data_IF_378272792046
#
_entry.id   IF_378272792046
#
_cell.length_a   1.000
_cell.length_b   1.000
_cell.length_c   1.000
_cell.angle_alpha   90.00
_cell.angle_beta   90.00
_cell.angle_gamma   90.00
#
_symmetry.space_group_name_H-M   'P 1'
#
loop_
_entity.id
_entity.type
_entity.pdbx_description
1 polymer ?
#
# COMPACT_ATOMS: atom_id res chain seq x y z
N UNK A 1 15.39 5.83 66.02
CA UNK A 1 15.60 5.07 65.36
C UNK A 1 14.57 5.45 64.03
N UNK A 2 15.75 5.59 62.77
CA UNK A 2 15.22 6.05 61.35
C UNK A 2 14.77 4.83 60.75
N UNK A 3 13.18 6.04 60.31
CA UNK A 3 12.60 4.84 59.68
C UNK A 3 13.03 5.22 58.06
N UNK A 4 13.20 4.23 57.10
CA UNK A 4 13.75 4.54 55.55
C UNK A 4 12.15 4.45 54.73
N UNK A 5 11.95 5.40 54.46
CA UNK A 5 11.00 5.17 53.53
C UNK A 5 11.75 5.06 52.29
N UNK A 6 11.36 3.90 51.47
CA UNK A 6 11.92 3.31 50.07
C UNK A 6 10.69 3.64 48.78
N UNK A 7 11.17 4.94 48.27
CA UNK A 7 10.40 4.79 46.61
C UNK A 7 10.89 3.50 46.05
N UNK A 8 9.90 2.88 45.80
CA UNK A 8 9.51 2.20 44.68
C UNK A 8 9.59 3.17 43.33
N UNK A 9 10.17 2.94 42.77
CA UNK A 9 10.24 4.09 41.21
C UNK A 9 9.56 2.61 40.46
N UNK A 10 8.39 1.93 39.97
CA UNK A 10 8.64 1.35 39.25
C UNK A 10 8.36 1.81 37.72
N UNK A 11 9.88 1.03 36.99
CA UNK A 11 10.29 1.70 35.93
C UNK A 11 9.64 0.80 34.66
N UNK A 12 8.15 1.47 34.43
CA UNK A 12 7.64 0.45 33.58
C UNK A 12 8.75 0.29 32.07
N UNK A 13 9.36 -0.31 32.15
CA UNK A 13 10.39 -1.35 30.61
C UNK A 13 9.12 -1.25 29.80
N UNK A 14 8.86 -0.37 29.44
CA UNK A 14 8.23 -1.15 27.78
C UNK A 14 9.03 -1.86 26.89
N UNK A 15 9.19 -3.11 27.06
CA UNK A 15 10.14 -4.30 26.30
C UNK A 15 9.18 -4.13 24.94
N UNK A 16 9.61 -3.10 24.07
CA UNK A 16 9.18 -3.20 22.38
C UNK A 16 9.56 -4.49 22.22
N UNK A 17 9.22 -5.49 22.33
CA UNK A 17 9.40 -7.24 21.60
C UNK A 17 9.30 -6.47 19.95
N UNK A 18 10.39 -6.07 19.81
CA UNK A 18 10.93 -6.49 18.22
C UNK A 18 10.39 -7.59 17.82
N UNK A 19 9.79 -8.17 17.83
CA UNK A 19 8.98 -9.82 16.84
C UNK A 19 10.63 -9.72 15.65
N UNK A 20 10.95 -10.25 15.76
CA UNK A 20 11.46 -10.31 14.20
C UNK A 20 10.39 -10.61 13.08
N UNK A 21 10.30 -9.78 12.46
CA UNK A 21 9.21 -10.48 11.61
C UNK A 21 10.42 -10.93 10.35
N UNK A 22 11.40 -12.03 10.86
CA UNK A 22 11.77 -12.94 9.91
C UNK A 22 11.54 -14.53 10.66
N UNK A 23 10.11 -14.58 10.81
CA UNK A 23 9.85 -16.36 10.36
C UNK A 23 10.57 -16.23 8.97
N UNK A 24 11.38 -16.74 8.56
CA UNK A 24 12.03 -17.34 7.50
C UNK A 24 11.06 -18.28 6.84
N UNK A 25 10.10 -17.67 6.20
CA UNK A 25 8.76 -18.48 5.63
C UNK A 25 9.54 -19.98 5.21
N UNK A 26 9.25 -20.91 6.14
CA UNK A 26 9.75 -22.08 4.92
C UNK A 26 9.91 -22.39 3.50
N UNK A 27 11.35 -22.66 3.72
CA UNK A 27 12.58 -22.03 1.86
C UNK A 27 11.24 -22.84 0.95
N UNK A 28 10.17 -21.83 0.50
CA UNK A 28 9.12 -22.65 -1.08
C UNK A 28 9.78 -23.13 -1.89
N UNK A 29 9.96 -24.42 -1.57
CA UNK A 29 10.41 -24.72 -2.80
C UNK A 29 9.49 -24.97 -4.27
N UNK A 30 10.25 -24.57 -5.14
CA UNK A 30 9.74 -24.43 -6.58
C UNK A 30 9.80 -25.44 -7.31
N UNK A 31 9.07 -26.16 -8.35
CA UNK A 31 10.14 -27.36 -9.05
C UNK A 31 9.89 -26.47 -10.65
N UNK A 32 11.05 -26.48 -11.27
CA UNK A 32 11.01 -26.31 -12.76
C UNK A 32 11.02 -27.39 -13.68
N UNK A 33 10.89 -27.31 -14.47
CA UNK A 33 11.11 -28.45 -15.58
C UNK A 33 10.49 -28.41 -17.01
N UNK A 34 11.17 -29.56 -17.94
CA UNK A 34 10.91 -28.87 -19.57
C UNK A 34 9.38 -30.07 -19.34
N UNK A 35 8.39 -29.25 -20.35
CA UNK A 35 7.40 -30.37 -20.84
C UNK A 35 7.78 -31.30 -21.61
N UNK A 36 6.41 -31.71 -21.97
CA UNK A 36 6.74 -33.27 -23.45
C UNK A 36 7.05 -31.66 -24.71
N UNK A 37 8.39 -32.34 -26.02
CA UNK A 37 8.64 -31.71 -26.99
C UNK A 37 7.73 -31.54 -27.86
N UNK A 38 7.44 -30.13 -28.22
CA UNK A 38 6.99 -29.38 -29.51
C UNK A 38 7.48 -29.40 -30.44
N UNK A 39 6.69 -28.67 -31.61
CA UNK A 39 7.04 -29.12 -32.80
C UNK A 39 8.20 -28.03 -33.14
N UNK A 40 8.30 -27.34 -32.41
CA UNK A 40 10.27 -26.64 -33.03
C UNK A 40 11.33 -26.90 -30.88
N UNK A 41 12.51 -26.73 -32.19
CA UNK A 41 13.26 -26.59 -30.84
C UNK A 41 13.17 -25.04 -30.18
N UNK A 42 13.85 -25.04 -29.06
CA UNK A 42 13.53 -23.65 -27.93
C UNK A 42 11.88 -23.69 -27.80
N UNK A 43 11.09 -24.58 -28.54
CA UNK A 43 9.49 -24.35 -27.93
C UNK A 43 8.65 -25.81 -26.72
N UNK A 44 9.76 -26.29 -26.44
CA UNK A 44 9.50 -26.98 -25.64
C UNK A 44 9.14 -25.95 -24.52
N UNK A 45 7.59 -26.43 -23.82
CA UNK A 45 7.21 -25.76 -22.58
C UNK A 45 8.08 -25.89 -21.82
N UNK A 46 8.34 -24.66 -20.77
CA UNK A 46 9.17 -24.29 -19.65
C UNK A 46 8.38 -24.38 -18.57
N UNK A 47 8.48 -25.18 -17.14
CA UNK A 47 7.70 -24.87 -16.30
C UNK A 47 8.06 -24.59 -14.78
N UNK A 48 7.48 -23.40 -13.76
CA UNK A 48 7.87 -23.62 -12.79
C UNK A 48 6.47 -24.13 -11.94
N UNK A 49 6.28 -25.03 -11.26
CA UNK A 49 5.35 -26.02 -10.26
C UNK A 49 5.95 -25.60 -8.78
N UNK A 50 4.31 -25.26 -8.54
CA UNK A 50 4.26 -24.72 -7.00
C UNK A 50 2.60 -25.50 -6.76
N UNK A 51 2.27 -26.39 -5.62
CA UNK A 51 1.57 -26.43 -4.65
C UNK A 51 -0.13 -27.05 -6.00
N UNK A 52 0.50 -27.27 -6.64
CA UNK A 52 -0.66 -27.70 -7.94
C UNK A 52 -0.56 -26.77 -9.04
N UNK A 53 0.01 -25.73 -9.33
CA UNK A 53 -0.13 -24.36 -10.13
C UNK A 53 1.51 -25.09 -11.22
N UNK A 54 0.91 -24.91 -12.61
CA UNK A 54 1.94 -24.70 -13.03
C UNK A 54 1.99 -23.53 -14.15
N UNK A 55 3.46 -22.56 -13.61
CA UNK A 55 3.27 -21.23 -14.59
C UNK A 55 4.46 -21.08 -15.60
N UNK A 56 3.63 -21.25 -16.66
CA UNK A 56 4.68 -21.00 -18.24
C UNK A 56 6.03 -19.94 -17.60
N UNK A 57 7.27 -20.34 -18.13
CA UNK A 57 8.37 -19.51 -17.20
C UNK A 57 9.41 -20.10 -18.42
N UNK A 58 10.49 -19.10 -18.72
CA UNK A 58 11.59 -18.46 -19.86
C UNK A 58 12.83 -18.82 -19.03
N UNK A 59 13.46 -19.61 -20.02
CA UNK A 59 15.14 -19.48 -19.52
C UNK A 59 16.09 -18.54 -18.93
N UNK A 60 16.49 -18.02 -18.30
CA UNK A 60 17.48 -17.33 -18.44
C UNK A 60 18.89 -18.29 -18.22
N UNK A 61 20.02 -17.42 -19.23
CA UNK A 61 21.50 -17.65 -19.28
C UNK A 61 21.46 -19.53 -20.00
N UNK A 62 21.38 -19.30 -21.86
CA UNK A 62 21.46 -19.70 -22.46
C UNK A 62 22.47 -20.68 -22.68
N UNK A 63 23.63 -20.57 -22.07
CA UNK A 63 24.61 -21.34 -22.05
C UNK A 63 24.61 -22.77 -20.92
N UNK A 64 23.51 -22.23 -20.28
CA UNK A 64 23.32 -23.37 -19.04
C UNK A 64 22.76 -24.76 -19.54
N UNK A 65 22.54 -25.89 -19.30
CA UNK A 65 21.53 -26.75 -19.11
C UNK A 65 20.01 -26.30 -19.09
N UNK A 66 19.23 -27.25 -20.00
CA UNK A 66 18.05 -26.78 -19.83
C UNK A 66 17.17 -27.77 -18.92
N UNK A 67 16.66 -27.27 -17.63
CA UNK A 67 15.95 -28.01 -16.66
C UNK A 67 15.53 -29.28 -17.25
N UNK A 68 15.48 -30.29 -16.71
CA UNK A 68 15.38 -31.79 -17.09
C UNK A 68 13.56 -31.95 -17.36
N UNK A 69 12.96 -32.85 -17.93
CA UNK A 69 11.70 -32.77 -18.02
C UNK A 69 10.89 -33.51 -16.42
N UNK A 70 9.61 -33.59 -16.13
CA UNK A 70 8.88 -33.85 -14.97
C UNK A 70 8.90 -35.16 -14.56
N UNK A 71 8.92 -35.93 -15.59
CA UNK A 71 9.69 -37.60 -15.52
C UNK A 71 10.91 -37.78 -14.98
N UNK A 72 11.94 -37.45 -14.93
CA UNK A 72 13.48 -37.15 -14.28
C UNK A 72 13.62 -36.48 -13.67
N UNK A 73 12.41 -36.10 -13.03
CA UNK A 73 12.05 -35.38 -11.67
C UNK A 73 12.20 -33.68 -11.47
N UNK A 74 12.34 -33.21 -12.57
CA UNK A 74 12.79 -31.20 -12.15
C UNK A 74 13.93 -30.64 -11.99
N UNK A 75 14.09 -29.76 -11.79
CA UNK A 75 14.91 -28.93 -10.91
C UNK A 75 14.58 -27.95 -9.91
N UNK A 76 14.82 -28.50 -8.77
CA UNK A 76 14.35 -27.48 -7.20
C UNK A 76 15.02 -25.99 -7.77
N UNK A 77 14.06 -24.93 -7.83
CA UNK A 77 14.74 -23.75 -7.96
C UNK A 77 14.00 -22.67 -6.64
N UNK A 78 14.87 -21.58 -6.29
CA UNK A 78 13.64 -20.89 -5.11
C UNK A 78 13.78 -20.00 -5.50
N UNK A 79 12.84 -18.94 -5.32
CA UNK A 79 12.28 -17.45 -5.95
C UNK A 79 13.07 -16.54 -5.03
N UNK A 80 13.81 -15.75 -5.73
CA UNK A 80 13.77 -14.45 -5.52
C UNK A 80 12.82 -13.45 -4.93
N UNK A 81 12.30 -13.37 -3.92
CA UNK A 81 11.50 -12.51 -3.15
C UNK A 81 12.15 -10.75 -3.66
N UNK A 82 10.55 -9.99 -4.17
CA UNK A 82 11.22 -8.66 -4.49
C UNK A 82 12.11 -8.62 -5.04
N UNK A 83 12.40 -9.32 -6.07
CA UNK A 83 13.64 -9.20 -7.26
C UNK A 83 13.94 -7.76 -7.95
N UNK A 84 14.91 -7.14 -7.49
CA UNK A 84 15.22 -5.74 -8.27
C UNK A 84 15.84 -5.58 -9.19
N UNK A 85 15.63 -4.66 -10.39
CA UNK A 85 16.44 -4.75 -11.70
C UNK A 85 17.38 -4.88 -11.52
N UNK A 86 18.56 -4.49 -10.55
CA UNK A 86 19.85 -5.15 -10.11
C UNK A 86 19.74 -6.12 -10.24
N UNK A 87 19.29 -7.18 -9.16
CA UNK A 87 19.38 -8.45 -9.03
C UNK A 87 18.83 -9.31 -10.26
N UNK A 88 17.74 -8.54 -11.22
CA UNK A 88 17.71 -9.35 -12.85
C UNK A 88 18.69 -9.33 -13.53
N UNK A 89 19.60 -7.75 -13.63
CA UNK A 89 20.93 -8.02 -14.45
C UNK A 89 22.15 -8.64 -13.31
N UNK A 90 22.55 -8.75 -12.71
CA UNK A 90 23.43 -9.20 -11.79
C UNK A 90 23.51 -10.88 -12.64
N UNK A 91 22.21 -11.66 -12.97
CA UNK A 91 21.59 -13.27 -12.98
C UNK A 91 22.56 -13.32 -14.53
N UNK A 92 22.35 -12.05 -15.25
CA UNK A 92 22.65 -12.24 -16.56
C UNK A 92 24.16 -13.01 -16.42
N UNK A 93 24.78 -13.61 -18.06
CA UNK A 93 26.06 -13.95 -18.69
C UNK A 93 26.93 -12.66 -18.89
N UNK A 94 28.13 -12.76 -18.47
CA UNK A 94 29.12 -11.74 -18.62
C UNK A 94 28.91 -10.71 -19.58
N UNK A 95 28.62 -11.37 -20.75
CA UNK A 95 28.76 -10.99 -22.04
C UNK A 95 26.95 -10.40 -22.34
N UNK A 96 26.30 -9.96 -21.71
CA UNK A 96 25.18 -9.23 -21.46
C UNK A 96 25.09 -7.89 -22.14
N UNK A 97 23.70 -7.60 -23.17
CA UNK A 97 23.71 -6.36 -23.46
C UNK A 97 23.89 -4.90 -22.30
N UNK A 98 24.70 -4.22 -22.51
CA UNK A 98 25.45 -3.01 -22.28
C UNK A 98 24.02 -2.04 -22.07
N UNK A 99 22.85 -1.79 -20.92
CA UNK A 99 21.31 -1.61 -20.37
C UNK A 99 21.61 -0.72 -18.82
N UNK A 100 21.04 -0.02 -18.94
CA UNK A 100 20.80 0.61 -17.47
C UNK A 100 19.25 -1.02 -16.75
N UNK A 101 20.21 -1.22 -15.29
CA UNK A 101 18.84 -2.42 -15.14
C UNK A 101 17.38 -1.79 -15.22
N UNK A 102 17.08 -0.94 -15.11
CA UNK A 102 15.59 -0.93 -14.86
C UNK A 102 15.04 -0.83 -16.00
N UNK A 103 15.83 -0.35 -17.59
CA UNK A 103 15.24 -0.29 -19.16
C UNK A 103 16.01 -1.68 -18.98
N UNK A 104 16.94 -3.17 -18.69
CA UNK A 104 16.94 -4.17 -19.07
C UNK A 104 15.52 -5.08 -17.81
N UNK A 105 15.13 -4.76 -17.14
CA UNK A 105 14.02 -5.46 -16.67
C UNK A 105 12.75 -4.93 -17.34
N UNK A 106 12.52 -4.17 -17.59
CA UNK A 106 11.53 -3.16 -18.26
C UNK A 106 11.34 -4.04 -19.64
N UNK A 107 12.28 -4.12 -20.36
CA UNK A 107 12.97 -4.74 -21.89
C UNK A 107 11.98 -6.49 -21.66
N UNK A 108 12.49 -6.91 -21.00
CA UNK A 108 12.25 -8.32 -20.13
C UNK A 108 10.72 -7.97 -20.23
N UNK A 109 10.47 -7.44 -19.48
CA UNK A 109 8.53 -7.29 -18.97
C UNK A 109 7.81 -7.44 -20.29
N UNK A 110 8.06 -6.42 -21.15
CA UNK A 110 7.91 -5.69 -22.61
C UNK A 110 7.52 -7.39 -23.59
N UNK A 111 8.89 -7.92 -23.64
CA UNK A 111 8.70 -9.54 -24.22
C UNK A 111 7.71 -10.12 -23.55
N UNK A 112 7.64 -10.62 -22.24
CA UNK A 112 6.69 -11.60 -21.73
C UNK A 112 5.05 -11.11 -21.94
N UNK A 113 5.09 -9.76 -21.87
CA UNK A 113 4.02 -9.03 -21.75
C UNK A 113 3.30 -9.30 -23.43
N UNK A 114 4.17 -8.84 -24.37
CA UNK A 114 4.02 -8.96 -25.95
C UNK A 114 3.83 -10.59 -26.44
N UNK A 115 4.27 -11.44 -25.68
CA UNK A 115 5.21 -12.93 -26.47
C UNK A 115 3.84 -13.89 -25.21
N UNK A 116 4.21 -15.24 -25.70
CA UNK A 116 3.58 -16.43 -24.96
C UNK A 116 3.80 -16.27 -23.12
N UNK A 117 2.81 -16.56 -22.82
CA UNK A 117 1.35 -17.11 -23.29
C UNK A 117 0.48 -15.82 -23.37
N UNK A 118 0.76 -15.18 -22.82
CA UNK A 118 0.22 -13.30 -22.79
C UNK A 118 -0.47 -12.78 -23.86
N UNK A 119 0.15 -12.86 -24.77
CA UNK A 119 0.10 -11.86 -26.45
C UNK A 119 -0.81 -10.95 -26.40
N UNK A 120 -0.45 -10.07 -25.12
CA UNK A 120 -0.82 -8.60 -25.08
C UNK A 120 -1.36 -8.29 -25.98
N UNK A 121 -0.33 -7.76 -27.24
CA UNK A 121 -1.00 -7.30 -28.35
C UNK A 121 -1.55 -8.17 -29.72
N UNK A 122 -1.46 -8.92 -29.48
CA UNK A 122 -2.24 -9.88 -30.55
C UNK A 122 -1.31 -10.45 -31.76
N UNK A 123 -0.15 -10.74 -31.33
CA UNK A 123 1.10 -10.55 -31.97
C UNK A 123 0.95 -12.23 -32.78
N UNK A 124 0.43 -13.45 -31.82
CA UNK A 124 0.39 -14.31 -32.66
C UNK A 124 -0.79 -14.92 -33.60
N UNK A 125 -1.86 -13.97 -33.73
CA UNK A 125 -2.76 -14.22 -34.57
C UNK A 125 -2.23 -12.83 -35.65
N UNK A 126 -2.12 -12.15 -35.39
CA UNK A 126 -1.37 -10.52 -36.28
C UNK A 126 -0.65 -11.68 -37.42
N UNK A 127 0.31 -12.18 -37.03
CA UNK A 127 1.32 -13.12 -37.75
C UNK A 127 1.21 -14.51 -38.10
N UNK A 128 -0.08 -14.99 -37.86
CA UNK A 128 -0.40 -16.49 -38.22
C UNK A 128 0.65 -17.52 -37.75
N UNK A 129 0.89 -17.59 -36.25
CA UNK A 129 1.82 -18.30 -35.46
C UNK A 129 0.81 -19.19 -35.25
N UNK A 130 1.97 -21.00 -35.08
CA UNK A 130 0.81 -21.25 -33.79
C UNK A 130 1.34 -20.85 -32.23
N UNK A 131 0.84 -21.50 -31.39
CA UNK A 131 1.34 -21.70 -30.01
C UNK A 131 2.95 -21.86 -29.95
N UNK A 132 3.17 -23.01 -30.26
CA UNK A 132 4.74 -23.46 -30.34
C UNK A 132 5.89 -22.75 -30.96
N UNK A 133 5.01 -21.74 -32.07
CA UNK A 133 6.07 -21.20 -33.10
C UNK A 133 5.91 -19.83 -32.23
N UNK A 134 5.09 -19.11 -31.84
CA UNK A 134 5.27 -18.30 -31.09
C UNK A 134 5.73 -18.29 -29.17
N UNK A 135 6.00 -19.12 -29.00
CA UNK A 135 5.97 -19.63 -28.12
C UNK A 135 7.86 -19.39 -27.89
N UNK A 136 8.60 -20.23 -28.64
CA UNK A 136 9.69 -20.25 -28.93
C UNK A 136 10.64 -19.13 -29.43
N UNK A 137 9.65 -18.05 -30.47
CA UNK A 137 10.18 -16.55 -30.80
C UNK A 137 10.06 -16.10 -29.61
N UNK A 138 9.32 -16.45 -28.48
CA UNK A 138 9.41 -15.06 -27.07
C UNK A 138 10.66 -15.89 -26.31
N UNK A 139 10.77 -17.34 -25.96
CA UNK A 139 12.61 -17.41 -25.65
C UNK A 139 13.39 -16.92 -26.21
N UNK A 140 13.37 -16.89 -27.96
CA UNK A 140 14.59 -16.08 -28.64
C UNK A 140 15.18 -14.64 -27.89
N UNK A 141 13.45 -14.03 -28.00
CA UNK A 141 13.16 -12.83 -27.36
C UNK A 141 13.80 -12.03 -26.20
N UNK A 142 13.30 -13.48 -25.16
CA UNK A 142 14.54 -13.31 -23.74
C UNK A 142 15.78 -13.08 -23.98
N UNK A 143 16.05 -14.70 -25.06
CA UNK A 143 17.65 -14.46 -25.18
C UNK A 143 18.17 -13.06 -25.64
N UNK A 144 17.64 -12.70 -26.44
CA UNK A 144 18.06 -11.59 -27.10
C UNK A 144 18.33 -10.49 -26.33
N UNK A 145 17.68 -10.25 -25.07
CA UNK A 145 18.64 -9.68 -23.78
C UNK A 145 19.12 -10.31 -22.49
N UNK A 146 18.74 -11.48 -21.98
CA UNK A 146 19.01 -11.79 -21.10
C UNK A 146 20.91 -12.12 -21.26
N UNK A 147 20.93 -12.85 -22.62
CA UNK A 147 21.92 -13.56 -23.46
C UNK A 147 22.75 -12.64 -24.33
N UNK A 148 22.43 -11.51 -24.91
CA UNK A 148 22.96 -11.09 -26.23
C UNK A 148 22.56 -11.99 -27.21
N UNK A 149 21.91 -12.58 -27.40
CA UNK A 149 21.75 -13.43 -28.33
C UNK A 149 20.86 -12.48 -29.85
N UNK A 150 21.60 -12.06 -30.94
CA UNK A 150 21.50 -11.73 -32.04
C UNK A 150 21.30 -12.28 -32.77
N UNK A 151 20.22 -12.69 -33.34
CA UNK A 151 19.90 -14.11 -34.86
C UNK A 151 19.75 -13.17 -35.96
N UNK A 152 19.98 -11.73 -35.94
CA UNK A 152 19.45 -10.96 -37.40
C UNK A 152 19.75 -11.37 -38.64
N UNK A 153 21.06 -12.14 -38.56
CA UNK A 153 22.00 -12.42 -39.58
C UNK A 153 21.70 -13.68 -39.96
N UNK A 154 21.45 -15.01 -38.97
CA UNK A 154 21.17 -16.52 -39.42
C UNK A 154 19.49 -17.00 -38.62
N UNK A 155 18.65 -15.70 -38.65
CA UNK A 155 17.66 -16.30 -38.01
C UNK A 155 16.89 -17.11 -39.23
N UNK A 156 16.74 -17.65 -39.96
CA UNK A 156 16.68 -18.78 -41.05
C UNK A 156 16.97 -19.89 -40.83
N UNK A 157 17.74 -19.83 -40.42
CA UNK A 157 18.39 -21.51 -39.73
C UNK A 157 17.49 -21.68 -38.57
N UNK A 158 16.56 -20.96 -37.90
CA UNK A 158 15.96 -21.24 -36.87
C UNK A 158 14.65 -21.44 -37.64
N UNK A 159 14.15 -22.66 -36.49
CA UNK A 159 12.47 -22.86 -36.79
C UNK A 159 12.31 -22.27 -35.68
N UNK A 160 11.03 -21.49 -35.88
CA UNK A 160 10.18 -21.14 -36.89
C UNK A 160 9.87 -20.50 -38.08
N UNK A 161 11.00 -19.96 -38.21
CA UNK A 161 11.42 -18.82 -38.81
C UNK A 161 11.51 -19.01 -40.39
N UNK A 162 11.86 -20.16 -40.60
CA UNK A 162 11.36 -21.12 -42.27
C UNK A 162 10.22 -21.05 -42.35
N UNK A 163 9.42 -21.72 -41.65
CA UNK A 163 8.23 -22.03 -41.58
C UNK A 163 6.82 -21.12 -42.24
N UNK A 164 7.34 -20.05 -40.84
CA UNK A 164 6.55 -19.05 -40.99
C UNK A 164 6.99 -17.61 -41.61
N UNK A 165 6.41 -16.96 -42.58
CA UNK A 165 6.51 -15.67 -42.94
C UNK A 165 6.42 -14.38 -41.70
N UNK A 166 5.68 -14.35 -40.90
CA UNK A 166 5.54 -13.55 -40.02
C UNK A 166 6.82 -13.56 -39.15
N UNK A 167 6.90 -14.88 -39.09
CA UNK A 167 7.73 -15.17 -37.46
C UNK A 167 8.98 -14.10 -37.26
N UNK A 168 10.17 -13.78 -38.08
CA UNK A 168 10.64 -12.69 -38.13
C UNK A 168 10.22 -11.13 -37.81
N UNK A 169 8.92 -10.66 -38.27
CA UNK A 169 8.53 -9.87 -37.92
C UNK A 169 7.81 -9.62 -36.56
N UNK A 170 7.52 -10.89 -36.13
CA UNK A 170 6.74 -11.03 -34.89
C UNK A 170 7.79 -10.73 -33.77
N UNK A 171 8.91 -11.16 -33.94
CA UNK A 171 10.57 -11.33 -33.19
C UNK A 171 10.63 -10.14 -33.27
N UNK A 172 11.14 -9.04 -34.13
CA UNK A 172 11.33 -7.42 -34.05
C UNK A 172 10.46 -6.80 -33.25
N UNK A 173 8.95 -6.83 -33.09
CA UNK A 173 8.15 -6.85 -32.24
C UNK A 173 8.06 -6.98 -30.93
N UNK A 174 8.94 -8.10 -30.63
CA UNK A 174 9.00 -8.51 -29.06
C UNK A 174 10.37 -8.13 -28.63
N UNK A 175 11.02 -8.00 -29.41
CA UNK A 175 12.46 -7.56 -28.91
C UNK A 175 12.55 -5.68 -28.71
N UNK A 176 11.23 -5.00 -29.62
CA UNK A 176 11.07 -4.01 -28.91
C UNK A 176 10.66 -3.47 -28.24
N UNK A 177 11.03 -2.89 -26.95
CA UNK A 177 10.29 -2.42 -25.67
C UNK A 177 9.06 -1.56 -25.70
N UNK A 178 8.03 -1.69 -25.16
CA UNK A 178 7.06 -0.78 -24.99
C UNK A 178 7.13 0.31 -23.78
N UNK A 179 6.30 1.35 -24.67
CA UNK A 179 6.63 2.75 -23.71
C UNK A 179 6.05 2.74 -22.61
N UNK A 180 4.85 1.65 -22.14
CA UNK A 180 4.05 1.26 -21.17
C UNK A 180 4.14 0.25 -20.96
N UNK A 181 3.64 -0.64 -19.82
CA UNK A 181 2.86 -1.87 -19.61
C UNK A 181 1.95 -1.59 -19.06
N UNK A 182 0.97 -2.67 -18.51
CA UNK A 182 -0.21 -3.11 -17.76
C UNK A 182 0.49 -2.98 -16.41
N UNK A 183 -0.38 -1.93 -15.70
CA UNK A 183 -0.08 -1.56 -13.92
C UNK A 183 -0.13 -3.20 -13.26
N UNK A 184 0.93 -3.81 -12.70
CA UNK A 184 0.38 -4.89 -11.58
C UNK A 184 1.13 -5.90 -12.85
N UNK A 185 1.74 -5.45 -13.54
CA UNK A 185 2.78 -6.94 -14.53
C UNK A 185 4.19 -6.99 -13.95
N UNK A 186 4.56 -8.19 -13.45
CA UNK A 186 5.31 -8.31 -12.44
C UNK A 186 6.50 -9.44 -13.06
N UNK A 187 7.61 -9.82 -12.85
CA UNK A 187 8.50 -10.62 -13.00
C UNK A 187 8.32 -11.78 -11.74
N UNK A 188 8.67 -12.64 -11.91
CA UNK A 188 8.83 -13.44 -10.83
C UNK A 188 10.70 -14.35 -11.13
N UNK A 189 11.57 -14.07 -10.57
CA UNK A 189 12.76 -14.62 -10.83
C UNK A 189 13.16 -15.75 -10.01
N UNK A 190 13.74 -16.44 -10.93
CA UNK A 190 13.46 -18.47 -9.69
C UNK A 190 15.66 -18.90 -10.23
N UNK A 191 16.01 -18.71 -9.43
CA UNK A 191 17.38 -19.21 -9.57
C UNK A 191 17.29 -20.70 -8.99
N UNK A 192 18.16 -21.43 -10.11
CA UNK A 192 18.11 -22.95 -9.46
C UNK A 192 19.49 -23.06 -9.04
N UNK A 193 19.32 -24.16 -7.95
CA UNK A 193 19.73 -24.77 -6.63
C UNK A 193 21.46 -25.26 -7.16
N UNK A 194 21.05 -26.00 -8.91
CA UNK A 194 22.22 -26.55 -9.27
C UNK A 194 22.80 -25.20 -10.30
N UNK A 195 23.50 -24.94 -10.24
CA UNK A 195 23.92 -23.69 -11.19
C UNK A 195 24.41 -24.56 -12.58
N UNK A 196 24.83 -25.62 -12.59
CA UNK A 196 24.68 -26.22 -14.32
C UNK A 196 23.76 -25.70 -15.14
N UNK A 197 22.29 -25.95 -14.32
CA UNK A 197 21.15 -25.77 -15.16
C UNK A 197 20.51 -23.65 -14.90
N UNK A 198 19.78 -23.86 -16.09
CA UNK A 198 19.01 -22.42 -16.35
C UNK A 198 18.85 -21.81 -15.28
N UNK A 199 18.24 -20.60 -14.49
CA UNK A 199 17.72 -19.98 -13.78
C UNK A 199 16.61 -19.63 -14.88
N UNK A 200 15.27 -19.33 -14.38
CA UNK A 200 14.11 -18.99 -15.18
C UNK A 200 13.38 -18.03 -14.38
N UNK A 201 12.73 -17.13 -15.44
CA UNK A 201 11.68 -16.34 -15.05
C UNK A 201 10.04 -16.78 -15.39
N UNK A 202 9.49 -16.14 -14.73
CA UNK A 202 7.80 -16.37 -15.28
C UNK A 202 7.54 -14.27 -14.93
N UNK A 203 6.07 -14.67 -16.00
CA UNK A 203 5.43 -13.20 -15.31
C UNK A 203 3.96 -13.62 -14.32
N UNK A 204 4.05 -12.29 -14.08
CA UNK A 204 2.12 -12.62 -13.12
C UNK A 204 1.80 -11.49 -12.98
N UNK A 205 0.42 -11.42 -13.24
CA UNK A 205 -0.04 -9.93 -12.77
C UNK A 205 -0.45 -9.95 -11.71
N UNK A 206 0.15 -8.90 -10.77
CA UNK A 206 0.55 -8.90 -9.29
C UNK A 206 -1.26 -8.14 -8.90
N UNK A 207 -1.97 -8.64 -7.55
CA UNK A 207 -3.26 -7.88 -7.51
C UNK A 207 -3.04 -6.37 -6.78
N UNK A 208 -3.01 -5.78 -7.92
CA UNK A 208 -2.75 -3.99 -7.05
C UNK A 208 -3.18 -3.57 -5.84
N UNK A 209 -2.68 -3.21 -4.64
CA UNK A 209 -3.75 -2.21 -3.93
C UNK A 209 -4.91 -1.25 -4.69
N UNK A 210 -6.21 -1.64 -4.43
CA UNK A 210 -7.14 -0.60 -5.08
C UNK A 210 -7.70 0.65 -4.13
N UNK A 211 -7.19 0.64 -2.53
CA UNK A 211 -7.19 1.73 -1.91
C UNK A 211 -5.79 2.37 -1.41
N UNK A 212 -5.53 3.39 -0.91
CA UNK A 212 -4.86 4.50 -0.24
C UNK A 212 -5.47 5.45 0.41
N UNK A 213 -4.92 5.85 1.08
CA UNK A 213 -5.78 7.63 2.02
C UNK A 213 -4.22 8.58 2.07
N UNK A 214 -4.95 9.91 2.22
CA UNK A 214 -3.72 10.52 2.81
C UNK A 214 -5.09 11.37 3.99
N UNK A 215 -3.78 11.85 5.05
CA UNK A 215 -4.21 12.50 6.14
C UNK A 215 -3.52 13.94 6.22
N UNK A 216 -4.35 14.97 5.63
CA UNK A 216 -3.80 16.16 6.19
C UNK A 216 -3.25 16.67 7.36
N UNK A 217 -2.33 17.45 7.07
CA UNK A 217 -1.92 18.35 8.91
C UNK A 217 -1.73 19.89 8.69
N UNK A 218 -1.85 20.16 9.83
CA UNK A 218 -1.97 21.70 10.15
C UNK A 218 -2.13 21.77 11.27
N UNK A 219 -1.83 23.83 11.77
CA UNK A 219 -1.98 23.90 12.94
C UNK A 219 -2.67 25.59 13.25
N UNK A 220 -3.49 25.30 14.26
CA UNK A 220 -3.69 26.68 14.49
C UNK A 220 -3.50 27.47 15.93
N UNK A 221 -3.37 28.31 15.80
CA UNK A 221 -2.90 29.32 16.50
C UNK A 221 -4.31 30.57 17.15
N UNK A 222 -4.26 30.59 18.45
CA UNK A 222 -5.31 31.51 18.70
C UNK A 222 -4.10 32.26 19.64
N UNK A 223 -4.57 34.01 19.67
CA UNK A 223 -3.94 34.91 20.09
C UNK A 223 -4.78 35.71 20.96
N UNK A 224 -4.31 36.05 22.21
CA UNK A 224 -5.48 36.73 23.57
C UNK A 224 -5.58 35.93 24.44
N UNK A 225 -5.48 34.16 24.23
CA UNK A 225 -6.19 33.15 24.95
C UNK A 225 -5.75 32.25 24.84
N UNK A 226 -5.39 30.89 25.83
CA UNK A 226 -4.74 29.60 25.64
C UNK A 226 -6.04 28.60 24.73
N UNK A 227 -5.31 27.64 23.30
CA UNK A 227 -6.54 27.35 22.97
C UNK A 227 -6.99 26.13 23.74
N UNK A 228 -8.12 26.07 23.51
CA UNK A 228 -8.66 24.91 23.57
C UNK A 228 -9.30 23.53 23.10
N UNK A 229 -9.09 22.53 23.16
CA UNK A 229 -8.96 21.20 22.18
C UNK A 229 -10.53 21.74 21.50
N UNK A 230 -10.91 20.86 20.28
CA UNK A 230 -12.15 20.73 19.60
C UNK A 230 -12.78 22.29 19.48
N UNK A 231 -12.32 23.84 19.79
CA UNK A 231 -12.56 24.66 19.76
C UNK A 231 -13.03 25.34 18.14
N UNK A 232 -12.45 24.94 17.08
CA UNK A 232 -12.61 25.24 15.83
C UNK A 232 -12.55 24.25 14.80
N UNK A 233 -12.93 24.46 14.15
CA UNK A 233 -13.55 23.23 13.00
C UNK A 233 -13.15 23.49 11.39
N UNK A 234 -12.70 22.47 10.57
CA UNK A 234 -11.90 23.04 9.53
C UNK A 234 -12.72 21.61 8.62
N UNK A 235 -12.62 22.14 7.41
CA UNK A 235 -13.29 21.42 6.12
C UNK A 235 -11.95 21.31 4.77
N UNK A 236 -12.45 20.58 4.45
CA UNK A 236 -11.23 20.18 3.07
C UNK A 236 -12.51 20.27 1.79
N UNK A 237 -12.51 20.85 0.89
CA UNK A 237 -13.73 20.65 -0.27
C UNK A 237 -12.61 20.59 -1.72
N UNK A 238 -13.22 19.48 -2.48
CA UNK A 238 -12.49 19.13 -3.48
C UNK A 238 -12.61 20.82 -4.43
N UNK A 239 -12.47 20.44 -6.01
CA UNK A 239 -12.61 21.35 -6.92
C UNK A 239 -14.00 21.76 -7.16
N UNK A 240 -15.41 20.86 -7.18
CA UNK A 240 -16.22 21.13 -7.30
C UNK A 240 -17.26 21.53 -5.99
N UNK A 241 -16.37 22.11 -4.98
CA UNK A 241 -17.05 22.41 -3.43
C UNK A 241 -17.26 21.49 -2.79
N UNK A 242 -17.51 20.11 -2.75
CA UNK A 242 -17.72 18.93 -2.01
C UNK A 242 -16.71 18.70 -1.04
N UNK A 243 -17.65 18.53 0.35
CA UNK A 243 -16.70 18.26 1.33
C UNK A 243 -16.20 16.83 1.40
N UNK A 244 -14.76 16.94 1.33
CA UNK A 244 -14.28 15.44 1.22
C UNK A 244 -13.51 14.70 2.79
N UNK A 245 -13.60 16.00 3.74
CA UNK A 245 -12.88 15.61 4.83
C UNK A 245 -13.23 17.20 5.78
N UNK A 246 -12.97 16.33 7.14
CA UNK A 246 -12.78 17.43 8.23
C UNK A 246 -11.70 17.25 9.06
N UNK A 247 -11.81 18.73 10.27
CA UNK A 247 -11.00 18.70 11.28
C UNK A 247 -11.35 19.19 11.86
N UNK A 248 -10.28 19.28 13.03
CA UNK A 248 -10.63 19.97 14.54
C UNK A 248 -9.36 19.72 14.86
N UNK A 249 -9.26 21.63 16.13
CA UNK A 249 -7.67 21.58 16.61
C UNK A 249 -7.92 20.69 18.07
N UNK A 250 -6.54 20.11 18.45
CA UNK A 250 -5.86 20.15 19.96
C UNK A 250 -5.62 21.30 20.21
N UNK A 251 -5.57 20.82 21.77
CA UNK A 251 -5.20 21.84 22.53
C UNK A 251 -3.76 22.44 22.28
N UNK A 252 -2.39 21.43 21.76
CA UNK A 252 -1.31 21.93 21.32
C UNK A 252 -1.34 22.73 20.07
N UNK A 253 -2.48 22.98 19.49
CA UNK A 253 -2.49 23.83 18.21
C UNK A 253 -2.35 22.61 17.09
N UNK A 254 -1.70 21.42 17.05
CA UNK A 254 -2.30 20.54 15.68
C UNK A 254 -3.83 20.43 15.48
N UNK A 255 -4.20 20.45 14.04
CA UNK A 255 -4.86 20.13 13.80
C UNK A 255 -5.53 18.38 13.27
N UNK A 256 -5.89 17.70 13.73
CA UNK A 256 -6.03 16.35 13.26
C UNK A 256 -7.56 16.56 12.27
N UNK A 257 -7.30 16.37 10.78
CA UNK A 257 -8.22 16.02 9.64
C UNK A 257 -8.34 14.16 9.34
N UNK A 258 -10.01 14.25 9.38
CA UNK A 258 -10.14 12.91 8.81
C UNK A 258 -8.94 12.56 7.56
N UNK A 259 -9.44 11.28 7.39
CA UNK A 259 -8.77 10.41 5.89
C UNK A 259 -9.30 10.92 4.72
N UNK A 260 -8.29 11.60 3.74
CA UNK A 260 -9.40 11.28 2.67
C UNK A 260 -8.76 10.22 1.60
N UNK A 261 -9.85 8.91 1.44
CA UNK A 261 -9.48 8.07 0.96
C UNK A 261 -9.39 8.01 -0.54
N UNK A 262 -8.42 7.07 -1.29
CA UNK A 262 -8.66 7.12 -2.94
C UNK A 262 -8.55 5.64 -3.23
N UNK A 263 -8.74 5.47 -4.32
CA UNK A 263 -9.07 3.86 -5.04
C UNK A 263 -8.54 4.31 -6.18
N UNK A 264 -8.42 3.19 -6.81
CA UNK A 264 -7.39 3.17 -8.35
C UNK A 264 -7.78 3.77 -9.60
N UNK A 265 -9.38 4.22 -9.43
CA UNK A 265 -9.90 4.95 -10.29
C UNK A 265 -9.25 6.32 -10.53
N UNK A 266 -9.17 7.18 -8.98
CA UNK A 266 -8.57 7.96 -8.43
C UNK A 266 -7.16 8.28 -9.15
N UNK A 267 -6.66 7.69 -9.19
CA UNK A 267 -4.68 7.93 -10.14
C UNK A 267 -5.24 9.20 -11.17
N UNK A 268 -4.62 10.37 -10.33
CA UNK A 268 -4.21 11.68 -11.04
C UNK A 268 -3.83 12.58 -9.92
N UNK A 269 -4.41 13.97 -9.95
CA UNK A 269 -4.12 15.05 -9.22
C UNK A 269 -5.38 15.60 -9.13
N UNK A 270 -5.23 15.54 -7.44
CA UNK A 270 -6.22 16.20 -7.11
C UNK A 270 -6.13 17.30 -6.23
N UNK A 271 -6.73 18.23 -6.51
CA UNK A 271 -6.96 19.84 -5.68
C UNK A 271 -8.19 19.81 -5.36
N UNK A 272 -7.69 19.92 -3.41
CA UNK A 272 -8.53 20.51 -2.53
C UNK A 272 -8.17 22.31 -1.99
N UNK A 273 -9.09 22.43 -1.19
CA UNK A 273 -9.26 23.71 -1.01
C UNK A 273 -9.28 23.47 0.79
N UNK A 274 -9.01 24.15 1.61
CA UNK A 274 -8.86 23.68 3.34
C UNK A 274 -9.05 25.13 3.26
N UNK A 275 -9.82 25.29 4.46
CA UNK A 275 -10.56 26.73 5.32
C UNK A 275 -10.96 26.17 6.72
N UNK A 276 -10.95 27.14 7.34
CA UNK A 276 -11.63 27.53 9.07
C UNK A 276 -13.43 27.53 8.30
N UNK A 277 -13.96 27.03 9.65
CA UNK A 277 -15.38 27.49 9.16
C UNK A 277 -15.46 28.32 10.43
N UNK A 278 -16.49 29.14 10.11
CA UNK A 278 -16.51 30.41 10.56
C UNK A 278 -17.64 29.88 12.02
N UNK A 279 -17.07 30.23 13.38
CA UNK A 279 -18.17 29.99 14.23
C UNK A 279 -18.76 31.66 14.64
N UNK A 280 -19.80 31.24 16.09
CA UNK A 280 -19.93 32.38 16.91
C UNK A 280 -19.17 32.65 18.17
N UNK A 281 -18.19 32.03 18.37
CA UNK A 281 -17.26 32.07 19.59
C UNK A 281 -17.54 33.89 20.12
N UNK A 282 -17.74 34.10 20.94
CA UNK A 282 -17.75 35.54 21.37
C UNK A 282 -16.52 36.22 21.45
N UNK A 283 -15.85 37.38 20.97
CA UNK A 283 -14.74 38.06 21.06
C UNK A 283 -13.90 37.24 20.12
N UNK A 284 -14.03 36.65 19.10
CA UNK A 284 -13.14 35.91 18.10
C UNK A 284 -13.47 36.31 17.15
N UNK A 285 -12.28 36.67 16.76
CA UNK A 285 -11.82 36.99 15.30
C UNK A 285 -11.27 36.41 14.44
N UNK A 286 -12.49 35.25 13.52
CA UNK A 286 -11.85 33.89 12.65
C UNK A 286 -10.87 34.43 11.50
N UNK A 287 -10.40 33.35 11.71
CA UNK A 287 -9.23 33.57 10.13
C UNK A 287 -9.62 33.54 8.76
N UNK A 288 -9.77 34.24 7.90
CA UNK A 288 -10.64 33.80 6.33
C UNK A 288 -9.54 33.51 5.17
N UNK A 289 -8.31 32.42 5.87
CA UNK A 289 -7.47 32.21 5.04
C UNK A 289 -7.80 30.80 4.68
N UNK A 290 -7.66 30.79 3.07
CA UNK A 290 -8.15 29.30 2.56
C UNK A 290 -6.80 29.06 2.05
N UNK A 291 -6.46 27.83 1.92
CA UNK A 291 -5.45 26.92 1.35
C UNK A 291 -5.64 25.80 0.02
N UNK A 292 -4.80 25.74 -0.50
CA UNK A 292 -4.70 24.85 -2.22
C UNK A 292 -3.85 23.45 -1.59
N UNK A 293 -4.21 22.34 -1.94
CA UNK A 293 -3.37 21.13 -1.69
C UNK A 293 -3.50 20.66 -2.75
N UNK A 294 -2.65 20.15 -3.53
CA UNK A 294 -2.28 19.66 -4.32
C UNK A 294 -2.20 17.97 -3.82
N UNK A 295 -3.17 16.90 -4.48
CA UNK A 295 -2.44 15.54 -3.57
C UNK A 295 -2.64 14.82 -4.97
N UNK A 296 -1.14 14.53 -5.24
CA UNK A 296 -0.86 13.13 -6.38
C UNK A 296 -1.05 11.86 -6.09
N UNK A 297 -2.33 11.13 -7.06
CA UNK A 297 -2.22 9.40 -6.45
C UNK A 297 -1.94 9.27 -7.70
N UNK A 298 -0.76 7.99 -7.29
CA UNK A 298 0.04 7.71 -7.96
C UNK A 298 0.01 5.84 -7.65
N UNK A 299 0.60 4.98 -8.62
CA UNK A 299 1.30 3.94 -8.38
C UNK A 299 2.36 4.08 -8.40
N UNK A 300 3.87 3.32 -6.82
CA UNK A 300 4.78 4.04 -6.48
C UNK A 300 5.38 2.15 -6.35
N UNK A 301 6.15 1.67 -6.87
CA UNK A 301 6.55 -0.11 -6.81
C UNK A 301 5.83 -0.72 -6.43
N UNK A 302 4.81 -0.32 -7.36
CA UNK A 302 3.09 -1.23 -7.47
C UNK A 302 2.51 -0.85 -6.30
N UNK A 303 2.63 0.16 -5.52
CA UNK A 303 1.88 0.34 -4.87
C UNK A 303 0.98 1.38 -4.94
N UNK A 304 -0.58 1.79 -4.33
CA UNK A 304 -1.15 2.89 -4.84
C UNK A 304 -0.66 3.79 -3.27
N UNK A 305 -0.15 4.99 -4.28
CA UNK A 305 0.23 5.85 -3.46
C UNK A 305 -0.70 7.53 -3.15
N UNK A 306 -0.70 8.56 -1.98
CA UNK A 306 -1.17 9.62 -2.37
C UNK A 306 -0.59 10.69 -1.39
N UNK A 307 0.22 11.55 -2.01
CA UNK A 307 1.01 12.30 -1.46
C UNK A 307 1.12 13.92 -2.00
N UNK A 308 0.49 14.81 -0.64
CA UNK A 308 0.73 15.83 -0.78
C UNK A 308 1.89 16.81 -1.48
N UNK A 309 2.17 17.49 -3.13
CA UNK A 309 2.83 18.62 -3.56
C UNK A 309 3.03 19.47 -2.99
N UNK A 310 4.47 19.83 -2.33
CA UNK A 310 5.51 20.89 -2.00
C UNK A 310 4.65 21.22 -0.79
N UNK A 311 4.35 20.09 0.14
CA UNK A 311 4.37 20.53 1.78
C UNK A 311 3.64 21.72 2.07
N UNK A 312 2.00 21.99 2.16
CA UNK A 312 1.52 22.34 2.56
C UNK A 312 1.67 22.83 3.68
N UNK A 313 1.80 24.23 4.24
CA UNK A 313 1.48 25.14 5.36
C UNK A 313 0.36 25.29 5.84
N UNK A 314 -0.36 24.46 6.55
CA UNK A 314 -1.65 25.19 6.58
C UNK A 314 -1.71 25.47 8.19
N UNK A 315 -1.63 26.92 8.05
CA UNK A 315 -1.80 27.88 9.30
C UNK A 315 -2.90 28.67 9.69
N UNK A 316 -3.50 28.05 10.83
CA UNK A 316 -4.98 29.29 10.49
C UNK A 316 -5.03 29.92 12.03
N UNK A 317 -4.60 31.07 12.41
CA UNK A 317 -4.52 32.25 12.99
C UNK A 317 -6.22 33.06 13.52
N UNK A 318 -6.64 32.51 14.45
CA UNK A 318 -7.43 33.55 15.25
C UNK A 318 -7.45 34.67 16.72
N UNK A 319 -7.79 35.75 16.64
CA UNK A 319 -7.60 36.64 17.74
C UNK A 319 -8.74 36.70 18.64
N UNK A 320 -8.40 36.54 20.16
CA UNK A 320 -9.49 37.04 21.12
C UNK A 320 -9.31 38.30 21.55
N UNK A 321 -10.42 38.59 21.37
CA UNK A 321 -10.42 40.25 22.07
C UNK A 321 -11.33 40.08 23.51
N UNK A 322 -10.25 39.90 24.67
CA UNK A 322 -11.06 40.29 25.96
C UNK A 322 -11.68 41.57 26.18
N UNK A 323 -12.52 41.99 26.00
CA UNK A 323 -13.45 42.95 25.94
C UNK A 323 -13.38 43.17 27.32
N UNK A 324 -13.60 44.08 27.80
CA UNK A 324 -13.08 44.83 29.07
C UNK A 324 -15.19 44.06 29.55
N UNK A 325 -15.26 43.49 30.46
CA UNK A 325 -16.45 42.96 30.97
C UNK A 325 -17.02 44.52 31.62
N UNK A 326 -17.88 44.99 30.87
CA UNK A 326 -18.81 46.20 31.82
C UNK A 326 -18.70 46.08 33.06
N UNK A 327 -17.93 47.08 33.77
CA UNK A 327 -18.02 47.22 34.91
C UNK A 327 -19.14 47.01 35.70
N UNK A 328 -20.42 46.83 36.40
CA UNK A 328 -21.03 46.88 37.06
C UNK A 328 -21.64 48.30 37.23
N UNK A 329 -22.32 49.24 36.42
CA UNK A 329 -22.75 50.54 36.93
C UNK A 329 -23.03 50.46 38.13
N UNK A 330 -22.67 51.30 39.61
CA UNK A 330 -22.86 51.06 40.69
C UNK A 330 -24.47 51.22 40.22
N UNK A 331 -24.93 50.06 40.96
CA UNK A 331 -26.90 50.22 41.85
C UNK A 331 -27.25 51.19 42.19
N UNK A 332 -28.27 52.23 41.75
CA UNK A 332 -28.82 53.38 42.42
C UNK A 332 -29.11 53.09 44.02
N UNK A 333 -28.43 53.46 45.49
CA UNK A 333 -28.56 53.41 46.43
C UNK A 333 -29.93 54.01 46.60
N UNK A 334 -30.76 52.88 46.73
CA UNK A 334 -32.17 53.02 47.78
C UNK A 334 -32.46 53.98 49.01
N UNK A 335 -32.81 54.47 49.03
CA UNK A 335 -33.26 55.54 50.25
C UNK A 335 -33.83 54.42 51.25
N UNK A 336 -33.83 54.40 52.34
CA UNK A 336 -34.88 53.43 52.88
C UNK A 336 -36.24 53.91 53.47
N UNK A 337 -37.00 53.22 52.59
CA UNK A 337 -38.38 53.48 53.15
C UNK A 337 -39.34 52.01 53.64
N UNK A 338 -39.48 52.83 54.64
CA UNK A 338 -40.65 51.70 55.59
C UNK A 338 -40.77 50.11 55.45
N UNK A 339 -40.90 49.22 56.46
CA UNK A 339 -40.93 48.22 56.77
C UNK A 339 -42.34 47.54 56.77
N UNK A 340 -42.82 46.78 55.93
CA UNK A 340 -44.15 45.96 55.81
C UNK A 340 -43.71 44.28 57.06
N UNK A 341 -44.77 44.02 57.83
CA UNK A 341 -44.96 42.49 58.47
C UNK A 341 -44.59 41.73 57.77
N UNK A 342 -43.96 40.75 58.53
CA UNK A 342 -43.45 39.22 57.75
C UNK A 342 -45.44 38.53 57.70
N UNK A 343 -45.32 37.85 56.51
CA UNK A 343 -45.96 36.78 56.57
C UNK A 343 -45.42 35.54 56.38
N UNK A 344 -46.29 34.04 56.79
CA UNK A 344 -45.42 33.31 57.03
C UNK A 344 -45.01 32.48 55.74
N UNK A 345 -43.65 31.59 56.78
CA UNK A 345 -43.43 30.64 55.68
C UNK A 345 -44.00 29.54 54.91
N UNK A 346 -43.86 29.05 53.77
CA UNK A 346 -44.23 27.61 53.21
C UNK A 346 -43.17 27.09 53.40
N UNK A 347 -43.54 25.79 53.98
CA UNK A 347 -42.08 24.99 54.16
C UNK A 347 -42.00 24.32 52.53
N UNK A 348 -40.78 23.76 52.36
CA UNK A 348 -40.13 23.77 51.30
C UNK A 348 -40.44 21.83 51.01
N UNK A 349 -40.70 21.46 49.97
CA UNK A 349 -41.14 20.38 48.95
C UNK A 349 -39.62 19.34 49.07
N UNK A 350 -39.72 18.55 49.30
CA UNK A 350 -38.72 17.60 49.05
C UNK A 350 -38.05 17.31 47.35
N UNK A 351 -37.41 18.10 47.12
CA UNK A 351 -36.32 17.95 45.50
C UNK A 351 -36.41 16.27 45.53
N UNK A 352 -36.31 15.60 43.93
CA UNK A 352 -35.85 14.41 43.57
C UNK A 352 -34.53 14.66 43.72
N UNK A 353 -33.82 13.45 43.90
CA UNK A 353 -32.33 13.37 43.82
C UNK A 353 -32.05 13.42 42.13
N UNK A 354 -31.29 14.21 41.57
CA UNK A 354 -30.44 13.75 40.68
C UNK A 354 -30.18 12.70 40.20
N UNK A 355 -30.87 11.82 39.06
CA UNK A 355 -30.71 10.31 38.74
C UNK A 355 -28.59 10.32 38.25
N UNK A 356 -28.06 9.92 38.80
CA UNK A 356 -27.00 9.33 38.28
C UNK A 356 -27.25 8.31 37.32
N UNK A 357 -27.23 8.61 36.19
CA UNK A 357 -27.30 7.30 34.90
C UNK A 357 -25.65 6.78 34.97
N UNK A 358 -25.72 5.63 35.57
CA UNK A 358 -24.29 4.64 35.13
C UNK A 358 -24.54 4.14 33.76
N UNK A 359 -23.99 4.67 32.86
CA UNK A 359 -24.21 3.72 31.35
C UNK A 359 -23.40 2.75 31.09
N UNK A 360 -23.00 1.70 32.13
CA UNK A 360 -22.19 0.72 31.55
C UNK A 360 -23.47 -0.25 30.73
N UNK A 361 -23.07 -0.93 29.68
CA UNK A 361 -23.36 -1.78 28.83
C UNK A 361 -23.31 -2.69 29.41
N UNK A 362 -24.08 -3.67 30.38
CA UNK A 362 -23.43 -5.00 30.69
C UNK A 362 -23.36 -6.05 29.05
N UNK A 363 -23.88 -5.83 28.27
CA UNK A 363 -24.32 -6.94 27.28
C UNK A 363 -22.97 -6.38 26.36
N UNK A 364 -22.42 -5.20 26.11
CA UNK A 364 -21.05 -4.94 25.70
C UNK A 364 -20.01 -5.57 26.16
N UNK A 365 -19.89 -5.87 27.29
CA UNK A 365 -18.62 -6.38 27.80
C UNK A 365 -18.73 -7.89 28.24
N UNK A 366 -20.20 -8.69 27.99
CA UNK A 366 -20.45 -10.03 28.03
C UNK A 366 -20.14 -10.42 26.90
N UNK A 367 -20.27 -9.91 25.63
CA UNK A 367 -19.97 -9.90 24.03
C UNK A 367 -18.62 -10.16 23.90
N UNK A 368 -17.70 -8.97 24.39
CA UNK A 368 -16.07 -8.78 24.46
C UNK A 368 -15.56 -10.32 25.32
N UNK A 369 -15.93 -10.49 26.06
CA UNK A 369 -15.68 -11.78 26.95
C UNK A 369 -16.03 -13.43 26.36
N UNK A 370 -17.04 -13.56 25.80
CA UNK A 370 -17.27 -14.71 24.78
C UNK A 370 -16.57 -14.44 23.27
N UNK A 371 -15.93 -13.19 22.71
CA UNK A 371 -15.05 -13.57 21.68
C UNK A 371 -13.78 -13.85 22.45
N UNK A 372 -13.44 -13.11 23.30
CA UNK A 372 -11.90 -13.47 24.06
C UNK A 372 -11.66 -15.23 24.46
N UNK A 373 -13.02 -15.42 25.14
CA UNK A 373 -13.09 -17.06 24.93
C UNK A 373 -13.27 -17.92 23.97
N UNK A 374 -13.75 -17.64 22.87
CA UNK A 374 -13.98 -18.27 21.80
C UNK A 374 -12.34 -18.14 21.16
N UNK A 375 -11.51 -17.52 20.95
CA UNK A 375 -9.95 -17.45 20.68
C UNK A 375 -8.91 -18.15 21.68
N UNK A 376 -9.02 -18.12 22.71
CA UNK A 376 -8.63 -19.01 23.81
C UNK A 376 -8.87 -20.70 23.08
N UNK A 377 -10.09 -20.81 23.27
CA UNK A 377 -10.58 -21.98 22.32
C UNK A 377 -10.17 -22.95 20.99
N UNK A 378 -10.01 -21.90 20.11
CA UNK A 378 -9.26 -22.34 18.55
C UNK A 378 -7.78 -22.34 18.98
N UNK A 379 -7.20 -21.71 19.94
CA UNK A 379 -5.92 -21.63 19.93
C UNK A 379 -5.59 -23.04 21.05
N UNK A 380 -6.37 -23.59 22.09
CA UNK A 380 -5.90 -24.68 22.83
C UNK A 380 -6.81 -26.03 21.60
N UNK A 381 -7.49 -25.63 20.54
CA UNK A 381 -7.63 -26.91 19.41
C UNK A 381 -5.86 -27.20 18.96
N UNK A 382 -5.86 -26.04 17.92
CA UNK A 382 -4.38 -25.88 17.46
C UNK A 382 -3.46 -26.67 18.07
N UNK A 383 -3.02 -26.08 19.26
CA UNK A 383 -1.82 -26.53 20.03
C UNK A 383 -1.63 -28.45 20.18
N UNK A 384 -3.27 -28.51 20.39
CA UNK A 384 -3.30 -29.93 20.41
C UNK A 384 -2.98 -30.62 19.36
N UNK A 385 -3.53 -30.10 18.37
CA UNK A 385 -3.24 -30.75 16.97
C UNK A 385 -1.69 -31.11 16.47
N UNK A 386 -0.76 -29.98 16.77
CA UNK A 386 0.50 -29.86 16.80
C UNK A 386 1.52 -30.88 17.44
N UNK A 387 0.34 -31.24 18.56
CA UNK A 387 1.59 -32.02 19.57
C UNK A 387 1.00 -33.57 19.17
N UNK A 388 0.21 -34.34 17.75
CA UNK A 388 -0.13 -35.53 17.29
C UNK A 388 0.54 -35.24 16.13
N UNK A 389 1.32 -34.40 15.59
CA UNK A 389 2.47 -34.97 14.63
C UNK A 389 3.47 -35.13 15.50
#
# INVERSE_FOLDING_TARGET
MKSAVRFLIALFIVLTMVIPTGLASADESFIVFTGDREEYKYSDPLYVWNNGENRVAYCYNASKKVPPTWQEGGQTVYKIESATAEEFYQMTDENVRVMEPEAFKKAILSVCYQGFPQNGLGLMEKYGLTRAAFRGITQLAVWYYTDSLDISQYYQQYQPFDTYPGAWAAYQELITPLDTLPLGYQLDLYRNRNEQYQNVLCTRLAEMPVQTSIQLKGIKLLEGRALLANEFHFIVTDEQGTEVSRGVNHADGSIAFNYIEYRHEDVGLHRYTVREVHGDLPNVTYDGASYTVDVLVEYVDDQLTATAQGEPKLVFRNVYDASPTATPSPSPTVTPGVTPSPTPAQTPVPGTPPATGDESHPVLWALLALAALSLLGVQAVLSRKARKK
#
